data_IF_358032724048
#
_entry.id   IF_358032724048
#
_cell.length_a   1.000
_cell.length_b   1.000
_cell.length_c   1.000
_cell.angle_alpha   90.00
_cell.angle_beta   90.00
_cell.angle_gamma   90.00
#
_symmetry.space_group_name_H-M   'P 1'
#
loop_
_entity.id
_entity.type
_entity.pdbx_description
1 polymer ?
#
# COMPACT_ATOMS: atom_id res chain seq x y z
N UNK A 1 22.68 -16.40 16.27
CA UNK A 1 22.40 -15.95 14.91
C UNK A 1 21.84 -14.45 15.39
N UNK A 2 22.71 -13.45 15.36
CA UNK A 2 21.43 -11.93 14.98
C UNK A 2 20.72 -12.02 14.23
N UNK A 3 19.45 -11.71 14.68
CA UNK A 3 18.21 -11.00 13.83
C UNK A 3 18.63 -9.85 12.70
N UNK A 4 19.97 -9.27 13.38
CA UNK A 4 19.58 -7.94 12.54
C UNK A 4 20.70 -8.29 10.91
N UNK A 5 21.21 -8.99 10.89
CA UNK A 5 21.71 -9.50 9.73
C UNK A 5 21.00 -10.39 9.01
N UNK A 6 19.76 -10.98 9.41
CA UNK A 6 19.20 -11.79 8.65
C UNK A 6 18.09 -10.39 8.04
N UNK A 7 17.61 -8.95 9.09
CA UNK A 7 17.13 -7.98 7.97
C UNK A 7 18.13 -7.18 7.29
N UNK A 8 19.19 -7.38 7.48
CA UNK A 8 20.01 -6.78 6.25
C UNK A 8 20.55 -7.33 4.86
N UNK A 9 20.25 -8.49 4.89
CA UNK A 9 20.33 -9.49 3.74
C UNK A 9 18.84 -9.96 3.14
N UNK A 10 18.07 -9.21 3.79
CA UNK A 10 16.93 -9.37 2.93
C UNK A 10 16.36 -8.76 1.56
N UNK A 11 16.32 -9.46 0.64
CA UNK A 11 15.74 -8.82 -0.88
C UNK A 11 14.75 -9.47 -1.26
N UNK A 12 14.25 -9.03 -2.47
CA UNK A 12 13.19 -9.97 -3.59
C UNK A 12 13.94 -11.15 -4.18
N UNK A 13 13.01 -12.00 -4.05
CA UNK A 13 13.33 -13.28 -4.81
C UNK A 13 13.58 -13.28 -5.90
N UNK A 14 14.85 -13.73 -7.00
CA UNK A 14 15.35 -13.86 -7.94
C UNK A 14 13.95 -14.88 -8.92
N UNK A 15 12.75 -14.24 -8.92
CA UNK A 15 11.51 -15.08 -9.69
C UNK A 15 11.15 -14.62 -10.87
N UNK A 16 9.99 -14.96 -11.58
CA UNK A 16 9.91 -14.80 -12.57
C UNK A 16 8.76 -13.53 -12.00
N UNK A 17 9.09 -12.13 -13.19
CA UNK A 17 8.09 -10.77 -12.83
C UNK A 17 6.36 -11.07 -12.51
N UNK A 18 5.77 -12.38 -12.95
CA UNK A 18 4.27 -12.64 -12.60
C UNK A 18 4.44 -13.29 -11.60
N UNK A 19 5.41 -13.98 -10.49
CA UNK A 19 4.92 -14.72 -9.17
C UNK A 19 5.78 -13.82 -8.26
N UNK A 20 6.04 -13.07 -8.53
CA UNK A 20 7.27 -11.69 -7.62
C UNK A 20 5.92 -10.63 -6.84
N UNK A 21 4.90 -10.54 -8.19
CA UNK A 21 3.64 -9.83 -7.38
C UNK A 21 2.87 -10.97 -6.58
N UNK A 22 2.97 -12.30 -6.55
CA UNK A 22 2.21 -12.88 -5.68
C UNK A 22 2.86 -13.21 -4.23
N UNK A 23 4.31 -12.84 -4.42
CA UNK A 23 5.19 -12.76 -3.11
C UNK A 23 4.96 -11.61 -2.69
N UNK A 24 5.06 -9.97 -3.21
CA UNK A 24 4.98 -8.88 -2.76
C UNK A 24 3.32 -9.03 -2.01
N UNK A 25 2.22 -9.52 -2.61
CA UNK A 25 0.62 -9.54 -2.08
C UNK A 25 1.01 -10.18 -0.52
N UNK A 26 1.95 -11.38 -0.68
CA UNK A 26 1.69 -12.00 0.71
C UNK A 26 2.71 -11.88 1.08
N UNK A 27 3.58 -10.64 1.35
CA UNK A 27 4.41 -9.58 1.69
C UNK A 27 3.12 -8.58 2.48
N UNK A 28 2.56 -7.74 1.65
CA UNK A 28 1.68 -7.12 1.89
C UNK A 28 0.87 -7.38 2.96
N UNK A 29 0.17 -9.02 2.65
CA UNK A 29 -1.12 -9.26 3.61
C UNK A 29 -0.42 -9.41 4.61
N UNK A 30 0.92 -9.91 5.03
CA UNK A 30 1.30 -9.96 6.52
C UNK A 30 2.05 -8.91 7.33
N UNK A 31 2.41 -8.32 6.32
CA UNK A 31 3.37 -6.93 7.24
C UNK A 31 2.64 -5.70 6.91
N UNK A 32 1.98 -5.35 5.69
CA UNK A 32 1.28 -4.49 5.18
C UNK A 32 0.39 -3.93 5.80
N UNK A 33 -0.18 -2.75 5.10
CA UNK A 33 -1.08 -2.10 6.15
C UNK A 33 -2.06 -1.25 4.68
N UNK A 34 -3.35 -1.27 5.22
CA UNK A 34 -4.31 -0.39 4.22
C UNK A 34 -5.14 0.50 5.07
N UNK A 35 -5.40 1.55 4.91
CA UNK A 35 -6.47 2.94 5.60
C UNK A 35 -6.71 3.67 4.72
N UNK A 36 -8.24 3.96 4.74
CA UNK A 36 -8.32 5.68 4.39
C UNK A 36 -9.69 6.24 5.36
N UNK A 37 -9.86 7.50 4.66
CA UNK A 37 -10.43 8.74 5.99
C UNK A 37 -10.76 9.37 4.80
N UNK A 38 -12.05 10.18 5.81
CA UNK A 38 -12.76 11.28 4.70
C UNK A 38 -11.56 12.87 5.87
N UNK A 39 -11.05 13.66 4.68
CA UNK A 39 -10.86 14.45 5.26
C UNK A 39 -11.55 15.93 4.68
N UNK A 40 -11.80 16.64 6.01
CA UNK A 40 -12.79 17.74 5.52
C UNK A 40 -11.91 18.67 4.29
N UNK A 41 -13.07 19.66 3.95
CA UNK A 41 -12.35 20.89 2.64
C UNK A 41 -11.74 21.32 3.20
N UNK A 42 -10.49 21.78 2.51
CA UNK A 42 -9.56 22.75 2.51
C UNK A 42 -9.31 23.96 2.03
N UNK A 43 -10.08 25.14 3.20
CA UNK A 43 -10.76 26.14 2.55
C UNK A 43 -9.77 27.08 2.15
N UNK A 44 -8.34 27.00 2.58
CA UNK A 44 -7.00 27.54 2.03
C UNK A 44 -6.83 27.03 0.69
N UNK A 45 -7.09 26.24 0.27
CA UNK A 45 -6.97 25.67 -1.10
C UNK A 45 -7.95 25.91 -1.72
N UNK A 46 -9.30 26.52 -1.69
CA UNK A 46 -10.33 26.61 -1.83
C UNK A 46 -11.21 25.51 -2.51
N UNK A 47 -11.10 24.45 -1.92
CA UNK A 47 -11.87 23.08 -1.76
C UNK A 47 -13.62 23.27 -1.27
N UNK A 48 -14.00 23.02 -1.82
CA UNK A 48 -15.70 22.89 -1.75
C UNK A 48 -16.12 21.35 -1.07
N UNK A 49 -15.29 20.24 -1.47
CA UNK A 49 -15.95 19.20 -0.94
C UNK A 49 -15.21 18.65 -0.41
N UNK A 50 -15.49 17.85 0.53
CA UNK A 50 -14.67 16.66 1.15
C UNK A 50 -13.89 16.05 0.78
N UNK A 51 -12.89 15.42 0.46
CA UNK A 51 -12.05 14.26 0.45
C UNK A 51 -11.68 12.53 0.30
N UNK A 52 -11.41 11.45 0.24
CA UNK A 52 -11.43 10.77 0.51
C UNK A 52 -9.39 10.19 0.25
N UNK A 53 -8.43 10.41 1.69
CA UNK A 53 -7.37 9.93 1.66
C UNK A 53 -7.44 8.56 1.44
N UNK A 54 -6.32 7.91 1.12
CA UNK A 54 -5.62 6.42 1.36
C UNK A 54 -4.59 6.33 1.35
N UNK A 55 -4.13 5.47 1.93
CA UNK A 55 -3.02 5.28 2.25
C UNK A 55 -2.03 3.71 2.53
N UNK A 56 -1.87 3.04 1.88
CA UNK A 56 -1.44 1.70 1.78
C UNK A 56 0.07 1.82 2.25
N UNK A 57 0.61 0.92 2.83
CA UNK A 57 2.37 0.80 3.66
C UNK A 57 2.53 -0.33 3.86
N UNK A 58 3.81 -0.62 3.68
CA UNK A 58 4.56 -1.41 4.25
C UNK A 58 5.91 -1.67 4.85
N UNK A 59 6.37 -1.63 5.87
CA UNK A 59 6.92 -1.39 6.69
C UNK A 59 7.90 -2.83 6.68
N UNK A 60 9.41 -2.36 6.63
CA UNK A 60 10.58 -3.31 7.05
C UNK A 60 12.09 -2.47 7.35
N UNK A 61 12.45 -3.11 8.87
CA UNK A 61 13.34 -3.14 8.79
C UNK A 61 15.15 -2.97 7.71
N UNK A 62 14.42 -3.40 7.01
CA UNK A 62 15.23 -3.42 6.00
C UNK A 62 15.20 -2.62 4.69
N UNK A 63 15.79 -1.59 4.68
CA UNK A 63 15.67 -0.24 3.48
C UNK A 63 15.77 -1.19 1.93
N UNK A 64 16.78 -1.89 1.91
CA UNK A 64 17.09 -2.29 0.64
C UNK A 64 15.76 -3.23 -0.16
N UNK A 65 15.12 -4.08 1.04
CA UNK A 65 14.02 -4.82 -0.01
C UNK A 65 12.92 -3.49 0.02
N UNK A 66 12.41 -2.90 0.52
CA UNK A 66 11.50 -1.89 0.03
C UNK A 66 11.92 -0.92 -1.02
N UNK A 67 13.05 -0.55 -1.33
CA UNK A 67 14.10 -0.31 -2.27
C UNK A 67 13.28 -1.15 -3.84
N UNK A 68 13.39 -2.15 -4.15
CA UNK A 68 13.68 -3.41 -4.49
C UNK A 68 11.58 -3.78 -4.81
N UNK A 69 10.94 -3.35 -3.78
CA UNK A 69 9.06 -3.58 -4.01
C UNK A 69 9.11 -1.91 -4.91
N UNK A 70 9.40 -0.61 -4.23
CA UNK A 70 9.39 0.21 -5.26
C UNK A 70 9.82 0.00 -6.66
N UNK A 71 11.21 -0.58 -6.97
CA UNK A 71 11.75 -0.62 -8.82
C UNK A 71 10.52 -1.56 -8.89
N UNK A 72 9.98 -2.60 -8.41
CA UNK A 72 8.99 -3.50 -9.03
C UNK A 72 7.23 -2.48 -9.32
N UNK A 73 7.15 -2.14 -8.46
CA UNK A 73 6.08 -1.21 -8.68
C UNK A 73 6.16 0.17 -9.41
N UNK A 74 7.50 0.86 -9.71
CA UNK A 74 7.57 1.67 -10.33
C UNK A 74 7.29 1.17 -12.11
N UNK A 75 8.33 -0.01 -12.63
CA UNK A 75 8.09 -0.99 -13.61
C UNK A 75 6.35 -1.11 -14.04
N UNK A 76 6.02 -1.01 -12.96
CA UNK A 76 4.33 -1.29 -13.09
C UNK A 76 3.56 0.07 -13.31
N UNK A 77 4.00 1.10 -13.22
CA UNK A 77 3.56 2.44 -13.64
C UNK A 77 3.17 3.22 -12.05
N UNK A 78 3.91 2.34 -10.90
CA UNK A 78 2.75 2.58 -9.60
C UNK A 78 3.84 3.56 -9.24
N UNK A 79 3.46 4.97 -8.43
CA UNK A 79 4.48 5.39 -7.53
C UNK A 79 4.41 5.30 -6.55
N UNK A 80 5.30 4.81 -5.76
CA UNK A 80 5.74 4.76 -4.59
C UNK A 80 7.11 5.39 -3.53
N UNK A 81 6.90 5.78 -2.36
CA UNK A 81 7.63 6.87 -1.66
C UNK A 81 8.12 5.48 -0.70
N UNK A 82 9.09 6.33 0.12
CA UNK A 82 9.63 5.44 0.98
C UNK A 82 10.31 6.43 2.17
N UNK A 83 10.26 6.26 3.56
CA UNK A 83 10.56 7.29 4.28
C UNK A 83 11.12 6.11 5.73
N UNK A 84 11.76 7.21 6.82
CA UNK A 84 12.28 6.73 7.39
C UNK A 84 11.26 6.75 8.80
N UNK A 85 10.66 5.73 9.50
CA UNK A 85 9.61 6.13 10.80
C UNK A 85 10.24 6.92 11.76
N UNK A 86 10.04 7.04 12.73
CA UNK A 86 9.95 8.15 13.95
C UNK A 86 10.60 7.59 15.22
N UNK A 87 10.44 5.80 14.98
CA UNK A 87 11.07 4.90 15.97
C UNK A 87 11.29 3.25 15.39
N UNK A 88 12.13 2.87 16.30
CA UNK A 88 12.82 1.11 15.64
C UNK A 88 13.42 1.34 14.58
N UNK A 89 14.09 2.53 13.58
CA UNK A 89 15.00 2.36 12.95
C UNK A 89 14.04 1.36 11.58
N UNK A 90 12.91 1.39 11.57
CA UNK A 90 12.04 1.08 10.41
C UNK A 90 12.02 2.07 9.30
N UNK A 91 11.26 1.47 8.21
CA UNK A 91 10.92 2.09 6.93
C UNK A 91 9.89 1.79 6.31
N UNK A 92 9.24 3.03 5.82
CA UNK A 92 7.67 2.78 5.36
C UNK A 92 8.30 3.25 3.64
N UNK A 93 7.56 2.39 2.80
CA UNK A 93 6.68 2.39 1.49
C UNK A 93 5.54 2.76 1.90
N UNK A 94 5.28 3.70 0.74
CA UNK A 94 3.65 3.88 0.98
C UNK A 94 3.34 4.43 -0.56
N UNK A 95 2.42 3.96 -0.71
CA UNK A 95 1.41 4.80 -1.86
C UNK A 95 -0.15 4.96 -1.97
N UNK A 96 -0.01 6.00 -2.29
CA UNK A 96 -0.95 6.87 -1.63
C UNK A 96 -2.03 7.53 -2.69
N UNK A 97 -1.79 7.85 -4.17
CA UNK A 97 -2.25 8.46 -5.03
C UNK A 97 -3.58 7.38 -5.81
N UNK A 98 -4.27 8.12 -5.64
CA UNK A 98 -6.22 7.06 -5.67
C UNK A 98 -5.44 6.13 -7.27
N UNK A 99 -5.34 7.04 -8.36
CA UNK A 99 -4.53 6.04 -9.35
C UNK A 99 -3.54 4.65 -9.43
N UNK A 100 -2.49 5.19 -8.21
CA UNK A 100 -1.48 4.33 -8.14
C UNK A 100 -2.14 2.97 -7.61
N UNK A 101 -2.99 3.26 -6.36
CA UNK A 101 -3.95 2.42 -5.67
C UNK A 101 -4.54 1.67 -5.88
N UNK A 102 -5.31 2.48 -7.32
CA UNK A 102 -6.12 1.34 -8.20
C UNK A 102 -5.01 0.25 -9.12
N UNK A 103 -4.26 0.68 -9.54
CA UNK A 103 -3.14 -0.16 -10.36
C UNK A 103 -2.66 -0.67 -9.36
N UNK A 104 -2.28 -0.69 -8.02
CA UNK A 104 -1.69 -1.28 -7.04
C UNK A 104 -3.26 -3.04 -6.94
N UNK A 105 -3.97 -2.48 -6.71
CA UNK A 105 -5.49 -3.46 -6.26
C UNK A 105 -4.94 -4.54 -7.29
N UNK A 106 -4.96 -3.64 -8.40
CA UNK A 106 -4.86 -4.95 -9.74
C UNK A 106 -3.60 -5.81 -10.10
N UNK A 107 -2.74 -5.52 -9.90
CA UNK A 107 -1.88 -5.85 -9.87
C UNK A 107 -1.36 -6.87 -8.68
N UNK A 108 -2.09 -6.92 -7.70
CA UNK A 108 -1.87 -7.94 -6.33
C UNK A 108 -3.09 -8.70 -6.56
N UNK A 109 -4.24 -8.37 -7.02
CA UNK A 109 -5.20 -9.10 -6.75
C UNK A 109 -6.09 -9.78 -7.52
N UNK A 110 -5.77 -8.78 -8.77
CA UNK A 110 -6.02 -9.38 -9.87
C UNK A 110 -5.97 -10.96 -10.37
N UNK A 111 -6.92 -11.89 -10.66
CA UNK A 111 -6.12 -13.21 -10.18
C UNK A 111 -5.47 -14.68 -9.28
N UNK A 112 -5.30 -13.63 -8.02
CA UNK A 112 -5.07 -13.92 -6.79
C UNK A 112 -6.04 -15.00 -6.27
N UNK A 113 -5.06 -16.27 -6.15
CA UNK A 113 -6.05 -17.26 -5.27
C UNK A 113 -6.02 -17.47 -3.94
N UNK A 114 -4.72 -16.91 -3.78
CA UNK A 114 -4.87 -16.76 -1.78
C UNK A 114 -4.37 -15.55 -1.60
N UNK A 115 -5.04 -14.47 -0.75
CA UNK A 115 -5.26 -13.35 0.06
C UNK A 115 -5.68 -13.08 1.14
N UNK A 116 -4.94 -12.59 2.05
CA UNK A 116 -6.17 -12.09 3.38
C UNK A 116 -7.09 -11.29 3.41
N UNK A 117 -8.40 -12.00 3.30
CA UNK A 117 -9.29 -11.26 3.24
C UNK A 117 -10.08 -9.88 4.29
N UNK A 118 -9.57 -9.47 5.40
CA UNK A 118 -9.34 -8.92 6.16
C UNK A 118 -9.52 -6.96 5.25
N UNK A 119 -7.91 -7.21 4.62
CA UNK A 119 -7.19 -6.46 3.73
C UNK A 119 -7.72 -6.39 2.52
N UNK A 120 -7.52 -7.42 2.18
CA UNK A 120 -8.15 -7.76 0.34
C UNK A 120 -9.98 -6.66 0.31
N UNK A 121 -10.74 -6.71 1.37
CA UNK A 121 -12.18 -6.39 1.48
C UNK A 121 -12.19 -5.07 1.74
N UNK A 122 -10.65 -4.54 2.51
CA UNK A 122 -11.23 -3.73 2.56
C UNK A 122 -10.22 -2.23 1.36
N UNK A 123 -9.80 -2.88 0.71
CA UNK A 123 -8.90 -2.20 -0.02
C UNK A 123 -9.82 -2.39 -1.25
N UNK A 124 -10.64 -3.72 -1.71
CA UNK A 124 -11.85 -3.77 -2.54
C UNK A 124 -12.90 -2.79 -2.44
N UNK A 125 -12.77 -2.61 -1.45
CA UNK A 125 -14.08 -1.49 -1.09
C UNK A 125 -13.76 0.08 -1.58
N UNK A 126 -12.55 0.33 -1.18
CA UNK A 126 -12.11 1.61 -1.18
C UNK A 126 -12.06 1.88 -3.06
N UNK A 127 -11.39 0.62 -3.32
CA UNK A 127 -10.92 0.78 -4.89
C UNK A 127 -12.50 0.53 -5.92
N UNK A 128 -13.69 -0.16 -5.59
CA UNK A 128 -14.66 -0.35 -5.80
C UNK A 128 -15.77 0.15 -5.86
N UNK A 129 -15.77 1.52 -4.80
CA UNK A 129 -16.84 2.57 -4.05
C UNK A 129 -16.47 4.00 -4.46
N UNK A 130 -17.22 4.66 -5.41
CA UNK A 130 -17.33 6.38 -5.41
C UNK A 130 -17.06 6.56 -4.13
N UNK A 131 -16.68 7.94 -4.71
CA UNK A 131 -15.95 8.74 -3.51
C UNK A 131 -17.16 9.30 -3.18
N UNK A 132 -18.23 9.76 -3.32
CA UNK A 132 -19.50 10.23 -2.54
C UNK A 132 -20.27 9.04 -1.85
N UNK A 133 -20.09 7.59 -2.16
CA UNK A 133 -20.62 6.63 -1.02
C UNK A 133 -19.53 6.37 -0.12
N UNK A 134 -18.72 7.06 -0.31
CA UNK A 134 -17.08 6.60 0.82
C UNK A 134 -17.46 7.52 1.77
N UNK A 135 -17.85 8.83 1.50
CA UNK A 135 -18.07 9.79 1.99
C UNK A 135 -19.43 9.67 3.25
N UNK A 136 -20.31 9.22 2.46
CA UNK A 136 -21.53 9.15 3.49
C UNK A 136 -21.50 7.77 4.26
N UNK A 137 -20.52 7.13 4.00
CA UNK A 137 -20.59 5.60 4.65
C UNK A 137 -19.60 6.37 6.32
N UNK A 138 -19.13 7.10 5.83
CA UNK A 138 -17.96 8.00 6.97
C UNK A 138 -19.12 8.84 7.73
N UNK A 139 -19.94 9.41 7.25
CA UNK A 139 -20.95 10.57 8.14
C UNK A 139 -22.07 9.82 8.79
N UNK A 140 -22.21 8.12 8.22
CA UNK A 140 -22.95 7.70 9.20
C UNK A 140 -22.96 6.96 10.21
N UNK A 141 -21.07 6.75 10.29
CA UNK A 141 -20.65 5.91 11.12
C UNK A 141 -20.37 6.55 12.35
#
# INVERSE_FOLDING_TARGET
MSDRKTYENLHLPEINTNLLKHFIRGYFDGDGSISYHVSPPNKKNREKNPRVRCNMSICSKTKTLLEEIRNFLQINDIKASICKANRDDMYILSVSAKKDLHKLYNLLYNNAGIYLSRKFDKFNHYVNTEVTQLIAEHRNA
#
